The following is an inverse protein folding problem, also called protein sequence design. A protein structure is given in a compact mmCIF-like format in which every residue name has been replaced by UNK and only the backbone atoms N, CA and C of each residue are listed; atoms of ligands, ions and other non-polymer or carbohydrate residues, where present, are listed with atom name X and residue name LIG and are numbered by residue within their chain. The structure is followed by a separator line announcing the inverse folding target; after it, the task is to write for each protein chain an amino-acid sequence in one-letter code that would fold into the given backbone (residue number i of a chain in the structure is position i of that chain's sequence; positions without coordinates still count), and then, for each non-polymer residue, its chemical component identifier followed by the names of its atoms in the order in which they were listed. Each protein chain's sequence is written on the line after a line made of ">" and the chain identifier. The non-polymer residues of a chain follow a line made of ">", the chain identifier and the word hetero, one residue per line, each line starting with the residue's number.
data_IF_577423956974
#
_entry.id   IF_577423956974
#
_cell.length_a   1.000
_cell.length_b   1.000
_cell.length_c   1.000
_cell.angle_alpha   90.00
_cell.angle_beta   90.00
_cell.angle_gamma   90.00
#
_symmetry.space_group_name_H-M   'P 1'
#
loop_
_entity.id
_entity.type
_entity.pdbx_description
1 polymer ?
#
# COMPACT_ATOMS: atom_id res chain seq x y z
N UNK A 1 15.91 -19.12 17.17
CA UNK A 1 14.66 -19.84 16.61
C UNK A 1 13.81 -18.26 16.22
N UNK A 2 13.09 -18.80 14.96
CA UNK A 2 12.21 -17.57 14.65
C UNK A 2 11.42 -17.22 15.31
N UNK A 3 11.57 -15.50 15.89
CA UNK A 3 10.13 -15.27 16.51
C UNK A 3 8.64 -15.11 16.38
N UNK A 4 7.88 -15.78 16.89
CA UNK A 4 6.39 -16.16 16.55
C UNK A 4 5.92 -14.61 16.70
N UNK A 5 6.39 -14.10 16.82
CA UNK A 5 5.69 -12.36 17.48
C UNK A 5 5.90 -11.62 15.82
N UNK A 6 7.71 -12.03 15.42
CA UNK A 6 7.74 -11.44 14.09
C UNK A 6 7.46 -11.48 13.01
N UNK A 7 7.40 -13.18 13.13
CA UNK A 7 6.60 -13.27 11.65
C UNK A 7 5.09 -13.23 11.21
N UNK A 8 4.36 -13.36 12.57
CA UNK A 8 2.79 -12.72 12.33
C UNK A 8 2.70 -10.91 11.97
N UNK A 9 3.87 -9.92 12.82
CA UNK A 9 3.51 -8.71 12.35
C UNK A 9 3.99 -8.88 10.86
N UNK A 10 5.02 -9.47 10.52
CA UNK A 10 5.22 -9.51 8.89
C UNK A 10 4.41 -9.50 7.59
N UNK A 11 3.74 -10.79 8.71
CA UNK A 11 2.77 -11.34 7.56
C UNK A 11 1.53 -10.21 7.64
N UNK A 12 1.12 -9.45 8.89
CA UNK A 12 0.22 -8.50 8.56
C UNK A 12 0.48 -7.12 8.28
N UNK A 13 1.94 -6.93 7.93
CA UNK A 13 2.25 -5.79 7.40
C UNK A 13 2.83 -6.47 6.26
N UNK A 14 2.13 -7.28 5.21
CA UNK A 14 2.50 -7.78 3.77
C UNK A 14 1.56 -6.84 2.92
N UNK A 15 2.36 -6.83 2.04
CA UNK A 15 1.38 -6.19 0.85
C UNK A 15 -0.21 -7.01 0.34
N UNK A 16 -0.04 -8.04 0.54
CA UNK A 16 -1.44 -8.88 0.34
C UNK A 16 -1.96 -8.81 1.26
N UNK A 17 -2.06 -8.50 2.48
CA UNK A 17 -2.71 -8.23 3.88
C UNK A 17 -2.99 -6.79 3.75
N UNK A 18 -2.08 -5.66 3.11
CA UNK A 18 -2.90 -4.44 3.26
C UNK A 18 -4.00 -4.16 1.99
N UNK A 19 -3.72 -5.01 1.26
CA UNK A 19 -4.84 -5.03 0.34
C UNK A 19 -5.97 -5.27 0.47
N UNK A 20 -6.16 -6.88 1.23
CA UNK A 20 -7.35 -7.15 1.63
C UNK A 20 -8.03 -6.20 3.00
N UNK A 21 -7.18 -5.15 3.50
CA UNK A 21 -7.81 -4.42 4.40
C UNK A 21 -8.60 -3.59 3.61
N UNK A 22 -8.12 -2.77 2.34
CA UNK A 22 -8.24 -1.90 2.05
C UNK A 22 -10.01 -1.85 1.32
N UNK A 23 -10.04 -3.60 1.09
CA UNK A 23 -11.44 -3.71 0.36
C UNK A 23 -11.71 -3.36 -1.10
N UNK A 24 -12.92 -3.55 -1.18
CA UNK A 24 -13.48 -2.14 -2.35
C UNK A 24 -13.46 -0.88 -1.97
N UNK A 25 -13.23 -0.22 -0.93
CA UNK A 25 -13.36 1.10 -0.80
C UNK A 25 -12.11 2.00 -1.04
N UNK A 26 -10.98 1.09 -1.66
CA UNK A 26 -10.05 2.13 -2.28
C UNK A 26 -10.33 1.81 -3.43
N UNK A 27 -10.94 0.59 -3.98
CA UNK A 27 -10.80 0.28 -5.94
C UNK A 27 -12.07 1.34 -6.26
N UNK A 28 -13.08 1.91 -5.17
CA UNK A 28 -13.56 2.96 -5.91
C UNK A 28 -13.90 4.52 -6.26
N UNK A 29 -12.94 4.83 -5.31
CA UNK A 29 -11.96 6.21 -5.00
C UNK A 29 -10.76 6.00 -4.80
N UNK A 30 -9.85 6.69 -5.95
CA UNK A 30 -8.91 6.47 -6.07
C UNK A 30 -8.41 7.58 -5.31
N UNK A 31 -8.72 8.74 -5.17
CA UNK A 31 -8.24 9.45 -4.51
C UNK A 31 -7.85 9.19 -2.60
N UNK A 32 -8.82 8.43 -2.08
CA UNK A 32 -8.53 7.48 -1.30
C UNK A 32 -6.94 6.74 -0.98
N UNK A 33 -6.60 6.22 -2.30
CA UNK A 33 -5.43 5.28 -1.98
C UNK A 33 -4.29 6.33 -2.33
N UNK A 34 -4.40 7.81 -2.90
CA UNK A 34 -3.23 8.12 -2.92
C UNK A 34 -3.35 9.19 -1.35
N UNK A 35 -4.17 9.58 -0.67
CA UNK A 35 -4.52 10.00 0.74
C UNK A 35 -3.65 9.06 1.32
N UNK A 36 -3.95 7.77 1.34
CA UNK A 36 -3.12 6.59 2.11
C UNK A 36 -2.08 6.65 2.12
N UNK A 37 -1.24 6.74 0.71
CA UNK A 37 0.31 7.36 0.36
C UNK A 37 0.60 8.13 0.83
N UNK A 38 0.12 9.68 0.39
CA UNK A 38 0.30 11.08 1.30
C UNK A 38 0.90 10.35 2.96
N UNK A 39 -0.20 10.18 3.55
CA UNK A 39 -0.25 9.83 5.23
C UNK A 39 0.85 9.07 5.70
N UNK A 40 1.04 7.92 4.65
CA UNK A 40 1.96 6.22 5.00
C UNK A 40 3.77 7.05 4.96
N UNK A 41 3.52 7.39 4.04
CA UNK A 41 4.98 8.30 3.65
C UNK A 41 5.26 9.13 4.91
N UNK A 42 4.02 9.88 4.82
CA UNK A 42 4.68 11.26 6.07
C UNK A 42 4.78 10.84 7.80
N UNK A 43 3.69 9.41 7.72
CA UNK A 43 4.17 8.89 9.07
C UNK A 43 5.61 8.37 8.92
N UNK A 44 5.85 7.04 7.92
CA UNK A 44 7.72 7.16 7.86
C UNK A 44 8.78 7.51 8.46
N UNK A 45 8.23 8.90 8.73
CA UNK A 45 9.59 9.82 8.81
C UNK A 45 9.78 10.60 10.41
N UNK A 46 7.98 10.19 10.87
CA UNK A 46 7.91 10.46 12.00
C UNK A 46 8.37 9.18 13.33
N UNK A 47 8.68 8.03 12.13
CA UNK A 47 9.21 6.82 13.43
C UNK A 47 10.26 6.73 13.79
N UNK A 48 10.32 6.72 15.19
CA UNK A 48 11.09 6.50 16.27
C UNK A 48 11.71 5.20 16.31
N UNK A 49 12.70 5.36 16.76
CA UNK A 49 13.74 3.38 16.94
C UNK A 49 14.60 3.42 16.63
N UNK A 50 14.97 1.96 17.21
CA UNK A 50 16.57 1.63 16.62
C UNK A 50 17.04 1.35 15.07
N UNK A 51 17.93 1.05 14.50
CA UNK A 51 18.12 0.60 12.82
C UNK A 51 16.90 -0.13 12.73
N UNK A 52 17.06 -1.42 13.02
CA UNK A 52 16.55 -2.20 12.77
C UNK A 52 14.61 -2.53 12.91
N UNK A 53 14.38 -1.29 13.22
CA UNK A 53 12.63 -0.72 13.87
C UNK A 53 12.47 -0.30 12.76
N UNK A 54 13.21 0.97 12.54
CA UNK A 54 13.18 2.04 11.46
C UNK A 54 13.27 1.32 10.18
N UNK A 55 14.01 0.42 10.50
CA UNK A 55 13.98 -0.66 8.83
C UNK A 55 12.44 -1.28 8.69
N UNK A 56 12.05 -2.25 9.63
CA UNK A 56 11.19 -2.93 9.45
C UNK A 56 9.55 -1.90 9.13
N UNK A 57 9.61 -0.65 9.98
CA UNK A 57 8.63 0.11 9.84
C UNK A 57 8.56 0.65 8.30
N UNK A 58 9.97 1.13 7.74
CA UNK A 58 9.89 1.33 6.37
C UNK A 58 9.38 0.59 5.21
N UNK A 59 9.56 -0.89 5.29
CA UNK A 59 9.37 -1.69 4.84
C UNK A 59 7.73 -2.03 5.14
N UNK A 60 7.43 -1.87 6.12
CA UNK A 60 5.93 -1.97 6.38
C UNK A 60 4.74 -0.46 5.35
N UNK A 61 5.74 0.31 5.60
CA UNK A 61 4.76 1.68 4.97
C UNK A 61 5.01 1.75 3.60
N UNK A 62 6.13 0.95 3.21
CA UNK A 62 6.71 0.92 1.41
C UNK A 62 5.60 -0.33 0.74
N UNK A 63 5.20 -1.34 1.71
CA UNK A 63 4.38 -2.42 1.13
C UNK A 63 3.03 -1.99 1.61
N UNK A 64 2.82 -0.78 2.30
CA UNK A 64 1.57 -0.34 2.08
C UNK A 64 1.06 0.53 1.49
N UNK A 65 1.68 1.46 0.42
CA UNK A 65 1.89 2.23 -0.37
C UNK A 65 1.91 1.69 -1.98
N UNK A 66 2.63 0.39 -2.04
CA UNK A 66 2.92 -0.53 -3.41
C UNK A 66 1.00 -0.92 -3.21
N UNK A 67 0.47 -1.39 -1.84
CA UNK A 67 -0.74 -1.70 -2.28
C UNK A 67 -1.53 -0.71 -2.70
N UNK A 68 -1.32 0.19 -2.42
CA UNK A 68 -2.25 1.70 -3.15
C UNK A 68 -1.91 1.59 -4.52
N UNK A 69 -0.61 1.86 -5.33
CA UNK A 69 -0.54 2.25 -6.17
C UNK A 69 -1.68 1.97 -7.64
N UNK A 70 -1.93 0.38 -7.86
CA UNK A 70 -3.15 -0.18 -8.50
C UNK A 70 -4.20 0.79 -8.98
N UNK A 71 -4.64 1.30 -7.20
CA UNK A 71 -6.04 2.05 -7.18
C UNK A 71 -5.79 3.47 -7.74
N UNK A 72 -4.71 4.21 -7.86
CA UNK A 72 -4.67 5.45 -8.01
C UNK A 72 -4.99 5.73 -9.34
N UNK A 73 -5.50 7.43 -9.63
CA UNK A 73 -6.28 8.22 -10.60
C UNK A 73 -4.95 7.42 -11.98
N UNK A 74 -3.79 8.21 -11.74
CA UNK A 74 -3.10 7.77 -12.80
C UNK A 74 -2.90 6.12 -13.19
N UNK A 75 -2.85 5.30 -12.46
CA UNK A 75 -3.53 3.72 -12.97
C UNK A 75 -4.35 3.30 -13.58
N UNK A 76 -5.68 3.53 -12.88
CA UNK A 76 -6.88 3.76 -13.63
C UNK A 76 -7.47 3.92 -14.75
N UNK A 77 -6.86 5.35 -14.89
CA UNK A 77 -6.62 6.14 -16.10
C UNK A 77 -5.80 4.91 -17.37
N UNK A 78 -4.49 5.15 -17.21
CA UNK A 78 -3.75 3.77 -17.94
C UNK A 78 -4.39 2.77 -18.05
N UNK A 79 -5.02 1.80 -17.46
CA UNK A 79 -5.66 0.61 -17.83
C UNK A 79 -6.95 1.40 -18.69
N UNK A 80 -7.78 1.87 -18.34
CA UNK A 80 -8.77 2.54 -19.29
C UNK A 80 -8.34 2.46 -20.45
N UNK A 81 -7.31 3.47 -20.46
CA UNK A 81 -6.63 4.10 -22.29
C UNK A 81 -6.60 2.55 -23.20
N UNK A 82 -6.08 1.49 -22.16
CA UNK A 82 -5.19 0.33 -22.99
C UNK A 82 -6.55 -0.49 -23.56
N UNK A 83 -7.95 0.05 -23.11
CA UNK A 83 -9.25 -0.71 -23.46
C UNK A 83 -9.28 -0.34 -24.81
N UNK A 84 -9.08 -0.63 -26.18
CA UNK A 84 -9.25 -0.45 -27.59
C UNK A 84 -11.04 0.04 -27.26
N UNK A 85 -11.18 1.08 -27.86
CA UNK A 85 -13.09 1.45 -28.08
C UNK A 85 -12.96 0.78 -29.68
N UNK A 86 -13.48 -0.51 -29.23
CA UNK A 86 -14.44 -0.95 -30.44
C UNK A 86 -15.79 0.37 -30.94
N UNK A 87 -15.49 0.94 -31.85
CA UNK A 87 -16.15 1.64 -32.32
C UNK A 87 -17.46 1.13 -32.66
N UNK A 88 -18.72 1.78 -32.94
CA UNK A 88 -19.91 1.19 -33.47
C UNK A 88 -19.39 1.03 -35.02
#
# INVERSE_FOLDING_TARGET
>A
MPNKKKAKAEEWLSRACWLDLFGESITELPDRAERIMLLMTSLAQMIEGNREEREAARRAVQNCVEACIPYTRAQILAESAVIPRKQP
#
